data_IF_918234616406
#
_entry.id   IF_918234616406
#
_cell.length_a   1.000
_cell.length_b   1.000
_cell.length_c   1.000
_cell.angle_alpha   90.00
_cell.angle_beta   90.00
_cell.angle_gamma   90.00
#
_symmetry.space_group_name_H-M   'P 1'
#
loop_
_entity.id
_entity.type
_entity.pdbx_description
1 polymer ?
#
# COMPACT_ATOMS: atom_id res chain seq x y z
N UNK A 1 -3.95 8.18 15.29
CA UNK A 1 -3.26 7.77 15.60
C UNK A 1 -1.29 8.32 15.26
N UNK A 2 -0.96 9.49 15.55
CA UNK A 2 -0.01 10.26 15.02
C UNK A 2 1.80 9.49 15.19
N UNK A 3 2.63 9.35 14.41
CA UNK A 3 3.92 9.90 14.63
C UNK A 3 5.20 10.04 13.92
N UNK A 4 5.39 11.37 13.32
CA UNK A 4 6.54 11.88 13.20
C UNK A 4 7.29 12.22 14.42
N UNK A 5 8.16 12.76 14.57
CA UNK A 5 8.98 12.56 15.95
C UNK A 5 8.89 14.41 15.96
N UNK A 6 8.08 13.95 17.56
CA UNK A 6 7.80 14.96 18.85
C UNK A 6 7.47 16.24 18.19
N UNK A 7 6.21 16.62 16.71
CA UNK A 7 5.34 17.93 16.39
C UNK A 7 4.18 17.35 17.21
N UNK A 8 3.65 17.77 18.18
CA UNK A 8 2.36 17.69 18.73
C UNK A 8 1.50 18.66 18.23
N UNK A 9 0.38 18.63 17.85
CA UNK A 9 -0.73 19.29 17.30
C UNK A 9 -1.83 19.52 18.31
N UNK A 10 -2.18 20.40 18.49
CA UNK A 10 -3.64 20.43 19.23
C UNK A 10 -5.19 20.58 18.18
N UNK A 11 -4.18 20.62 17.23
CA UNK A 11 -5.76 20.29 16.33
C UNK A 11 -5.10 19.85 15.12
N UNK A 12 -6.64 18.86 15.04
CA UNK A 12 -6.86 18.29 13.59
C UNK A 12 -6.97 19.23 12.44
N UNK A 13 -6.57 18.48 11.22
CA UNK A 13 -6.04 19.03 9.97
C UNK A 13 -6.86 18.50 8.72
N UNK A 14 -7.21 18.69 7.77
CA UNK A 14 -7.40 18.09 6.60
C UNK A 14 -8.68 17.06 6.84
N UNK A 15 -8.65 15.88 6.10
CA UNK A 15 -10.10 14.66 6.35
C UNK A 15 -10.00 14.21 6.91
N UNK A 16 -9.18 14.32 8.18
CA UNK A 16 -9.26 13.48 10.00
C UNK A 16 -9.87 14.20 10.37
N UNK A 17 -10.31 15.64 10.43
CA UNK A 17 -11.56 16.37 10.91
C UNK A 17 -13.17 16.28 11.02
N UNK A 18 -13.18 14.64 9.57
CA UNK A 18 -14.52 13.76 9.18
C UNK A 18 -14.88 12.86 9.06
N UNK A 19 -13.71 11.73 10.01
CA UNK A 19 -13.56 10.64 10.04
C UNK A 19 -14.85 10.54 10.97
N UNK A 20 -15.99 9.15 11.10
CA UNK A 20 -16.72 8.60 11.96
C UNK A 20 -15.57 7.95 13.08
N UNK A 21 -14.66 7.78 12.89
CA UNK A 21 -13.62 6.93 13.75
C UNK A 21 -12.75 8.20 14.64
N UNK A 22 -12.50 8.14 15.82
CA UNK A 22 -11.25 9.33 16.51
C UNK A 22 -10.30 9.31 16.32
N UNK A 23 -8.94 9.85 15.94
CA UNK A 23 -8.06 9.84 15.04
C UNK A 23 -6.88 10.47 15.61
N UNK A 24 -5.77 10.07 16.41
CA UNK A 24 -5.11 10.70 17.30
C UNK A 24 -4.00 11.45 16.01
N UNK A 25 -4.01 11.41 14.68
CA UNK A 25 -2.97 11.42 14.00
C UNK A 25 -2.90 10.44 12.86
N UNK A 26 -1.81 10.82 12.03
CA UNK A 26 -0.91 9.67 10.95
C UNK A 26 0.18 9.43 11.45
N UNK A 27 0.70 7.99 11.24
CA UNK A 27 1.59 7.67 11.14
C UNK A 27 3.10 7.74 10.48
N UNK A 28 4.03 8.67 10.89
CA UNK A 28 5.22 8.62 9.42
C UNK A 28 6.33 7.48 9.49
N UNK A 29 5.66 6.97 8.19
CA UNK A 29 6.84 5.79 7.88
C UNK A 29 7.73 5.85 6.17
N UNK A 30 7.98 7.59 6.23
CA UNK A 30 8.50 8.01 5.24
C UNK A 30 10.23 7.55 4.71
N UNK A 31 10.50 8.01 3.89
CA UNK A 31 11.78 7.22 3.86
C UNK A 31 13.10 8.47 4.74
N UNK A 32 12.44 9.37 4.73
CA UNK A 32 13.46 10.68 6.06
C UNK A 32 13.35 10.09 7.31
N UNK A 33 14.83 10.90 8.10
CA UNK A 33 15.07 10.66 9.10
C UNK A 33 14.33 10.69 10.15
N UNK A 34 13.25 11.58 9.82
CA UNK A 34 11.96 11.91 11.16
C UNK A 34 11.10 10.58 11.17
N UNK A 35 10.64 9.56 10.43
CA UNK A 35 10.12 8.56 10.52
C UNK A 35 10.17 7.70 11.39
N UNK A 36 9.43 6.74 11.73
CA UNK A 36 8.99 5.91 13.06
C UNK A 36 9.98 4.71 12.85
N UNK A 37 10.34 3.86 11.50
CA UNK A 37 11.37 3.56 11.32
C UNK A 37 13.03 3.75 11.01
N UNK A 38 12.92 5.00 10.75
CA UNK A 38 14.65 5.70 10.80
C UNK A 38 14.79 6.06 12.20
N UNK A 39 13.53 6.49 13.07
CA UNK A 39 14.39 6.79 14.54
C UNK A 39 14.55 5.23 15.39
N UNK A 40 13.62 3.83 14.91
CA UNK A 40 14.14 3.15 15.73
C UNK A 40 15.01 2.39 15.44
N UNK A 41 15.40 2.07 13.93
CA UNK A 41 16.31 1.66 12.95
C UNK A 41 18.03 2.63 13.89
N UNK A 42 17.64 3.81 13.61
CA UNK A 42 19.16 4.88 14.74
C UNK A 42 19.59 4.37 15.75
N UNK A 43 18.41 4.18 16.67
CA UNK A 43 18.40 3.62 18.19
C UNK A 43 19.01 2.11 17.99
N UNK A 44 19.15 1.30 17.01
CA UNK A 44 19.14 0.19 16.92
C UNK A 44 18.11 -1.41 17.94
N UNK A 45 16.62 -0.44 17.49
CA UNK A 45 15.59 -1.12 17.91
C UNK A 45 15.37 -2.50 16.88
N UNK A 46 15.69 -2.01 15.36
CA UNK A 46 15.09 -2.59 14.57
C UNK A 46 16.08 -2.62 13.48
N UNK A 47 15.89 -3.38 12.15
CA UNK A 47 16.94 -3.51 11.07
C UNK A 47 15.48 -1.90 10.35
N UNK A 48 16.16 -1.15 9.46
CA UNK A 48 14.92 -0.36 8.77
C UNK A 48 14.37 -0.54 7.33
N UNK A 49 13.60 -2.12 7.84
CA UNK A 49 12.58 -2.86 7.41
C UNK A 49 11.29 -2.92 7.96
N UNK A 50 10.32 -2.19 7.21
CA UNK A 50 9.34 -2.77 8.24
C UNK A 50 7.73 -3.22 6.89
N UNK A 51 6.88 -4.33 7.24
CA UNK A 51 5.78 -4.21 6.45
C UNK A 51 4.54 -3.98 6.86
N UNK A 52 3.50 -3.94 5.79
CA UNK A 52 2.26 -4.16 6.34
C UNK A 52 1.39 -5.22 5.30
N UNK A 53 0.12 -5.82 5.89
CA UNK A 53 -1.00 -6.11 5.34
C UNK A 53 -2.14 -5.78 5.78
N UNK A 54 -2.62 -5.01 4.96
CA UNK A 54 -4.15 -4.91 5.17
C UNK A 54 -5.08 -5.69 4.33
N UNK A 55 -6.18 -5.46 5.51
CA UNK A 55 -7.53 -6.78 5.54
C UNK A 55 -8.17 -6.26 4.12
N UNK A 56 -8.85 -6.85 3.06
CA UNK A 56 -9.61 -6.18 2.41
C UNK A 56 -11.42 -6.20 2.36
N UNK A 57 -11.59 -6.84 3.15
CA UNK A 57 -12.99 -6.68 3.72
C UNK A 57 -13.53 -5.74 4.40
N UNK A 58 -15.33 -5.77 4.62
CA UNK A 58 -15.51 -4.73 5.19
C UNK A 58 -15.64 -4.39 6.60
N UNK A 59 -14.97 -5.67 7.43
CA UNK A 59 -14.25 -5.61 8.64
C UNK A 59 -13.57 -4.41 8.79
N UNK A 60 -12.19 -4.10 8.47
CA UNK A 60 -11.23 -4.01 8.21
C UNK A 60 -9.86 -4.25 8.75
N UNK A 61 -8.94 -4.19 9.37
CA UNK A 61 -7.77 -4.81 9.94
C UNK A 61 -7.01 -4.67 9.46
N UNK A 62 -5.52 -5.63 9.97
CA UNK A 62 -4.43 -5.88 9.11
C UNK A 62 -2.98 -5.95 10.21
N UNK A 63 -2.16 -5.85 9.89
CA UNK A 63 -1.07 -6.04 10.31
C UNK A 63 0.25 -5.07 10.42
N UNK A 64 0.73 -4.43 10.81
CA UNK A 64 1.99 -3.42 10.90
C UNK A 64 2.78 -4.45 11.68
N UNK A 65 4.42 -4.49 10.72
CA UNK A 65 5.23 -5.68 11.43
C UNK A 65 6.77 -4.52 11.63
N UNK A 66 7.39 -4.91 12.45
CA UNK A 66 8.47 -3.86 12.33
C UNK A 66 9.79 -4.91 12.33
N UNK A 67 10.64 -5.02 11.20
CA UNK A 67 11.58 -5.78 11.08
C UNK A 67 10.98 -6.68 9.91
N UNK A 68 11.20 -7.73 9.30
CA UNK A 68 11.30 -8.05 8.10
C UNK A 68 10.64 -9.34 7.77
N UNK A 69 9.28 -9.25 7.39
CA UNK A 69 8.53 -10.89 6.99
C UNK A 69 9.06 -11.95 6.51
N UNK A 70 8.74 -13.12 6.81
CA UNK A 70 9.49 -13.95 5.78
C UNK A 70 8.21 -15.03 5.07
N UNK A 71 8.29 -14.10 4.20
CA UNK A 71 7.20 -15.05 3.31
C UNK A 71 7.64 -15.33 1.48
N UNK A 72 7.97 -16.52 1.21
CA UNK A 72 8.53 -16.93 0.72
C UNK A 72 8.23 -17.08 -1.22
N UNK A 73 7.02 -16.32 -1.30
CA UNK A 73 6.20 -15.90 -2.26
C UNK A 73 6.63 -14.35 -2.55
N UNK A 74 7.13 -13.20 -1.61
CA UNK A 74 7.75 -12.05 -1.78
C UNK A 74 8.58 -11.65 -3.15
N UNK A 75 8.03 -10.75 -3.87
CA UNK A 75 8.91 -10.51 -5.01
C UNK A 75 9.12 -8.90 -4.93
N UNK A 76 10.34 -8.34 -5.39
CA UNK A 76 10.47 -7.09 -5.42
C UNK A 76 10.75 -6.46 -6.41
N UNK A 77 10.70 -4.82 -6.17
CA UNK A 77 11.33 -4.09 -7.39
C UNK A 77 11.88 -2.82 -6.69
N UNK A 78 13.47 -2.49 -7.27
CA UNK A 78 14.03 -1.66 -6.65
C UNK A 78 13.46 -0.26 -6.29
N UNK A 79 13.09 0.19 -5.37
CA UNK A 79 12.73 2.10 -5.15
C UNK A 79 13.62 3.28 -5.74
N UNK A 80 13.11 4.34 -5.99
CA UNK A 80 13.80 5.20 -6.96
C UNK A 80 14.33 6.32 -5.76
N UNK A 81 15.99 6.04 -5.41
CA UNK A 81 16.55 7.24 -4.60
C UNK A 81 16.96 8.31 -5.44
N UNK A 82 17.00 9.36 -4.94
CA UNK A 82 16.74 9.81 -3.26
C UNK A 82 15.37 10.68 -3.66
N UNK A 83 14.17 10.22 -3.14
CA UNK A 83 12.86 10.59 -2.43
C UNK A 83 12.27 9.91 -1.56
N UNK A 84 11.38 11.09 -0.92
CA UNK A 84 10.74 11.18 0.10
C UNK A 84 9.75 9.83 0.10
N UNK A 85 8.69 9.63 -0.52
CA UNK A 85 7.69 8.92 -0.81
C UNK A 85 8.20 7.32 -1.50
N UNK A 86 7.42 6.16 -1.09
CA UNK A 86 7.89 5.20 -1.72
C UNK A 86 7.63 4.58 -3.47
N UNK A 87 8.96 5.42 -4.29
CA UNK A 87 8.59 5.52 -6.10
C UNK A 87 9.39 4.33 -6.11
N UNK A 88 8.67 4.03 -7.45
CA UNK A 88 8.99 2.62 -8.17
C UNK A 88 8.69 2.75 -9.76
N UNK A 89 9.77 2.16 -10.28
CA UNK A 89 9.44 2.45 -12.04
C UNK A 89 8.55 1.43 -12.26
N UNK A 90 7.39 1.34 -12.37
CA UNK A 90 6.19 0.79 -13.32
C UNK A 90 7.13 0.80 -15.21
N UNK A 91 6.61 -0.18 -15.61
CA UNK A 91 7.46 0.04 -17.01
C UNK A 91 6.17 -0.60 -17.77
N UNK A 92 5.00 -0.89 -17.56
CA UNK A 92 3.79 -1.33 -18.31
C UNK A 92 2.84 -1.52 -17.42
N UNK A 93 1.71 -1.60 -17.82
CA UNK A 93 -0.02 -1.94 -17.59
C UNK A 93 -0.13 -3.39 -18.29
N UNK A 94 -0.89 -4.11 -18.29
CA UNK A 94 -1.15 -5.18 -19.40
C UNK A 94 -3.01 -5.27 -18.16
N UNK A 95 -3.88 -5.67 -19.40
CA UNK A 95 -5.29 -6.08 -19.02
C UNK A 95 -5.40 -7.46 -20.18
N UNK A 96 -5.87 -8.35 -19.01
CA UNK A 96 -5.93 -10.03 -19.72
C UNK A 96 -4.99 -9.98 -20.54
N UNK A 97 -3.58 -9.95 -20.46
CA UNK A 97 -2.66 -10.54 -20.81
C UNK A 97 -1.68 -9.38 -21.76
N UNK A 98 -2.53 -8.44 -22.08
CA UNK A 98 -2.14 -7.51 -23.18
C UNK A 98 -1.77 -6.81 -22.63
N UNK A 99 -0.41 -6.37 -23.05
CA UNK A 99 0.10 -5.01 -23.03
C UNK A 99 -0.69 -3.58 -23.34
N UNK A 100 -0.82 -2.56 -22.54
CA UNK A 100 -1.71 -1.51 -23.26
C UNK A 100 -0.61 -0.70 -23.76
N UNK A 101 -0.84 -0.15 -24.96
CA UNK A 101 0.01 1.31 -25.89
C UNK A 101 0.40 2.35 -24.99
N UNK A 102 0.75 2.25 -23.74
CA UNK A 102 1.05 3.17 -23.04
C UNK A 102 2.49 3.51 -23.22
N UNK A 103 3.24 4.47 -23.59
CA UNK A 103 4.64 5.36 -23.30
C UNK A 103 5.32 4.38 -21.56
N UNK A 104 6.34 3.82 -21.54
CA UNK A 104 7.16 3.62 -20.41
C UNK A 104 7.26 4.96 -20.11
N UNK A 105 7.87 5.97 -20.53
CA UNK A 105 7.95 7.50 -20.25
C UNK A 105 7.39 8.43 -19.40
N UNK A 106 5.81 7.88 -19.54
CA UNK A 106 4.72 8.16 -18.45
C UNK A 106 5.12 8.26 -17.29
N UNK A 107 5.89 7.22 -16.90
CA UNK A 107 5.96 6.51 -15.52
C UNK A 107 7.54 7.02 -15.04
N UNK A 108 7.87 7.05 -15.72
CA UNK A 108 9.78 7.46 -15.52
C UNK A 108 10.49 8.52 -15.25
N UNK A 109 9.66 9.80 -15.38
CA UNK A 109 10.24 11.11 -15.10
C UNK A 109 10.24 11.80 -14.07
N UNK A 110 11.10 12.77 -13.58
CA UNK A 110 11.98 13.39 -12.44
C UNK A 110 10.52 13.82 -11.77
N UNK A 111 9.64 14.45 -12.19
CA UNK A 111 8.07 14.54 -11.72
C UNK A 111 7.14 13.38 -11.38
N UNK A 112 7.45 12.39 -12.46
CA UNK A 112 6.36 11.28 -11.91
C UNK A 112 6.89 10.43 -11.73
N UNK A 113 6.13 9.11 -11.92
CA UNK A 113 6.60 7.64 -10.84
C UNK A 113 5.06 7.24 -10.66
N UNK A 114 5.28 5.82 -9.72
CA UNK A 114 4.07 5.33 -9.17
C UNK A 114 4.68 5.20 -7.58
N UNK A 115 3.65 6.00 -6.67
CA UNK A 115 4.07 6.16 -5.25
C UNK A 115 3.31 4.85 -4.82
N UNK A 116 3.73 4.26 -3.72
CA UNK A 116 3.17 3.19 -2.99
C UNK A 116 2.70 3.93 -1.90
N UNK A 117 1.47 4.28 -1.60
CA UNK A 117 1.01 5.05 -0.39
C UNK A 117 -0.22 4.46 0.50
N UNK A 118 -0.16 3.88 1.48
CA UNK A 118 -0.87 3.45 2.43
C UNK A 118 -1.93 4.53 3.27
N UNK A 119 -1.63 5.54 2.69
CA UNK A 119 -2.29 7.41 3.18
C UNK A 119 -3.59 7.26 2.54
N UNK A 120 -3.36 6.84 1.07
CA UNK A 120 -4.58 7.13 0.35
C UNK A 120 -5.62 5.44 0.25
N UNK A 121 -6.66 6.08 0.35
CA UNK A 121 -7.96 4.93 0.11
C UNK A 121 -7.65 3.97 -1.35
N UNK A 122 -7.99 5.02 -2.45
CA UNK A 122 -8.28 4.51 -4.16
C UNK A 122 -6.61 4.63 -4.63
N UNK A 123 -6.59 4.27 -5.94
CA UNK A 123 -5.92 4.47 -6.57
C UNK A 123 -5.80 5.50 -8.03
N UNK A 124 -4.75 6.14 -7.72
CA UNK A 124 -4.58 7.63 -9.68
C UNK A 124 -3.63 7.11 -10.02
N UNK A 125 -4.06 6.93 -11.44
CA UNK A 125 -3.17 7.03 -12.80
C UNK A 125 -3.24 8.19 -13.16
N UNK A 126 -2.04 8.56 -13.38
CA UNK A 126 -1.22 9.60 -14.87
C UNK A 126 -2.62 9.93 -16.05
N UNK A 127 -2.71 10.82 -16.65
CA UNK A 127 -3.90 10.70 -17.01
C UNK A 127 -3.88 9.83 -18.43
N UNK A 128 -2.67 10.25 -18.70
CA UNK A 128 -1.87 9.05 -20.25
C UNK A 128 -2.09 7.97 -20.59
N UNK A 129 -2.08 6.96 -18.97
CA UNK A 129 -2.22 5.52 -18.58
C UNK A 129 -3.97 5.62 -18.53
N UNK A 130 -4.46 6.55 -17.45
CA UNK A 130 -5.86 6.47 -17.25
C UNK A 130 -7.04 6.26 -18.06
N UNK A 131 -7.04 6.79 -19.31
CA UNK A 131 -7.70 6.37 -20.93
C UNK A 131 -7.74 4.82 -20.98
N UNK A 132 -6.66 4.62 -21.47
CA UNK A 132 -5.66 3.19 -21.78
C UNK A 132 -6.51 2.34 -21.21
N UNK A 133 -6.34 2.21 -20.17
CA UNK A 133 -7.08 1.35 -18.42
C UNK A 133 -7.98 0.98 -18.40
N UNK A 134 -8.69 2.11 -18.15
CA UNK A 134 -10.59 2.13 -17.93
C UNK A 134 -11.05 1.78 -19.52
N UNK A 135 -10.49 1.88 -20.55
CA UNK A 135 -11.09 1.58 -22.23
C UNK A 135 -10.38 0.08 -22.28
N UNK A 136 -9.85 -0.61 -21.47
CA UNK A 136 -9.01 -1.77 -21.93
C UNK A 136 -9.83 -3.02 -20.81
N UNK A 137 -10.05 -2.51 -19.64
CA UNK A 137 -10.83 -3.14 -19.16
C UNK A 137 -12.50 -3.00 -19.36
N UNK A 138 -13.28 -1.88 -19.45
CA UNK A 138 -14.60 -2.10 -20.24
C UNK A 138 -14.59 -2.86 -21.55
N UNK A 139 -13.43 -2.85 -22.56
CA UNK A 139 -13.61 -4.25 -23.87
C UNK A 139 -13.21 -5.28 -23.39
N UNK A 140 -12.59 -5.67 -22.45
CA UNK A 140 -12.44 -7.22 -21.94
C UNK A 140 -13.39 -7.63 -20.80
N UNK A 141 -14.09 -7.31 -20.44
CA UNK A 141 -15.22 -7.11 -19.40
C UNK A 141 -16.41 -7.99 -20.58
N UNK A 142 -17.12 -8.93 -19.51
CA UNK A 142 -18.14 -9.82 -20.15
C UNK A 142 -19.26 -8.79 -20.65
N UNK A 143 -19.89 -9.38 -22.35
CA UNK A 143 -20.79 -8.87 -23.41
C UNK A 143 -22.07 -8.73 -22.48
N UNK A 144 -21.99 -9.37 -21.16
CA UNK A 144 -23.49 -9.36 -20.62
C UNK A 144 -23.59 -8.29 -19.81
N UNK A 145 -22.92 -7.69 -19.26
CA UNK A 145 -22.21 -6.68 -18.16
C UNK A 145 -22.41 -5.00 -19.21
N UNK A 146 -23.58 -4.33 -19.01
CA UNK A 146 -23.59 -3.10 -19.26
C UNK A 146 -22.84 -2.12 -18.76
N UNK A 147 -21.96 -1.36 -18.95
CA UNK A 147 -21.17 0.08 -18.56
C UNK A 147 -22.22 1.34 -18.52
N UNK A 148 -22.18 1.54 -17.14
CA UNK A 148 -22.64 2.85 -16.97
C UNK A 148 -21.74 4.09 -16.03
N UNK A 149 -21.97 5.07 -16.17
CA UNK A 149 -21.00 6.57 -15.32
C UNK A 149 -21.57 6.50 -14.37
N UNK A 150 -21.17 6.56 -12.72
CA UNK A 150 -21.17 6.82 -11.73
C UNK A 150 -20.23 7.36 -10.84
N UNK A 151 -20.58 8.38 -10.38
CA UNK A 151 -19.59 9.52 -9.80
C UNK A 151 -18.34 9.88 -10.84
N UNK A 152 -18.49 9.69 -12.03
CA UNK A 152 -17.22 9.87 -12.50
C UNK A 152 -16.12 8.82 -13.00
N UNK A 153 -16.84 7.75 -12.37
CA UNK A 153 -16.28 6.54 -12.30
C UNK A 153 -17.00 5.43 -13.47
N UNK A 154 -16.10 4.31 -14.07
CA UNK A 154 -16.83 3.55 -14.68
C UNK A 154 -17.55 2.57 -13.88
N UNK A 155 -18.78 2.24 -13.98
CA UNK A 155 -19.09 1.09 -13.47
C UNK A 155 -19.95 0.01 -14.16
N UNK A 156 -20.46 -0.70 -13.31
CA UNK A 156 -21.49 -1.88 -14.01
C UNK A 156 -21.99 -2.77 -12.73
N UNK A 157 -23.38 -2.83 -13.23
CA UNK A 157 -24.21 -3.94 -12.23
C UNK A 157 -24.02 -5.28 -12.32
N UNK A 158 -23.05 -6.27 -11.13
CA UNK A 158 -22.85 -7.57 -11.50
C UNK A 158 -23.65 -8.30 -10.14
N UNK A 159 -24.11 -8.88 -10.99
CA UNK A 159 -24.83 -10.36 -10.26
C UNK A 159 -23.76 -11.64 -10.23
N UNK A 160 -22.90 -11.92 -10.55
CA UNK A 160 -21.84 -13.21 -10.75
C UNK A 160 -21.07 -13.29 -9.71
N UNK A 161 -19.82 -13.84 -9.98
CA UNK A 161 -18.44 -13.87 -9.60
C UNK A 161 -17.83 -12.74 -10.63
N UNK A 162 -16.97 -11.77 -9.81
CA UNK A 162 -16.16 -10.55 -10.35
C UNK A 162 -14.82 -11.83 -11.33
N UNK A 163 -14.78 -12.65 -10.96
CA UNK A 163 -13.22 -13.22 -11.81
C UNK A 163 -13.66 -13.94 -12.74
N UNK A 164 -14.97 -14.30 -12.96
CA UNK A 164 -15.30 -14.45 -14.18
C UNK A 164 -16.21 -13.87 -15.58
N UNK A 165 -16.39 -12.57 -15.31
CA UNK A 165 -16.75 -11.40 -15.64
C UNK A 165 -15.58 -10.22 -15.97
N UNK A 166 -14.80 -10.05 -15.13
CA UNK A 166 -13.25 -8.79 -15.03
C UNK A 166 -12.47 -9.40 -15.29
N UNK A 167 -11.33 -8.80 -16.12
CA UNK A 167 -9.91 -9.36 -16.77
C UNK A 167 -9.18 -9.30 -15.59
N UNK A 168 -8.24 -10.33 -15.44
CA UNK A 168 -6.66 -9.91 -14.80
C UNK A 168 -5.90 -8.82 -15.18
N UNK A 169 -5.38 -7.89 -14.45
CA UNK A 169 -5.01 -6.66 -14.07
C UNK A 169 -3.38 -6.73 -13.96
N UNK A 170 -2.06 -6.45 -14.45
CA UNK A 170 -0.93 -6.77 -13.69
C UNK A 170 -0.03 -5.54 -14.53
N UNK A 171 0.32 -4.73 -13.25
CA UNK A 171 1.42 -3.19 -12.89
C UNK A 171 2.50 -4.32 -13.08
N UNK A 172 3.12 -3.95 -14.49
CA UNK A 172 4.53 -4.77 -14.29
C UNK A 172 5.89 -3.51 -14.41
N UNK A 173 5.73 -4.02 -12.98
CA UNK A 173 7.61 -3.21 -12.28
C UNK A 173 9.09 -3.33 -12.97
N UNK A 174 9.95 -2.91 -12.85
CA UNK A 174 11.36 -3.06 -12.88
C UNK A 174 11.14 -4.86 -11.99
N UNK A 175 12.18 -5.43 -12.50
CA UNK A 175 12.31 -6.48 -11.50
C UNK A 175 11.22 -7.79 -11.21
N UNK A 176 9.72 -7.03 -11.24
CA UNK A 176 8.54 -7.66 -10.72
C UNK A 176 7.15 -7.49 -11.76
N UNK A 177 6.35 -8.15 -11.00
CA UNK A 177 4.80 -7.88 -11.37
C UNK A 177 3.83 -7.93 -10.48
N UNK A 178 3.13 -6.96 -10.35
CA UNK A 178 1.79 -7.26 -9.63
C UNK A 178 0.67 -7.41 -10.22
N UNK A 179 -0.11 -8.45 -10.18
CA UNK A 179 -1.14 -9.32 -11.01
C UNK A 179 -2.62 -8.66 -9.60
N UNK A 180 -3.60 -7.73 -10.06
CA UNK A 180 -4.29 -7.37 -9.27
C UNK A 180 -5.50 -8.44 -9.58
N UNK A 181 -5.90 -8.78 -8.83
CA UNK A 181 -7.67 -9.42 -8.64
C UNK A 181 -8.83 -8.07 -9.16
N UNK A 182 -9.60 -8.35 -9.60
CA UNK A 182 -10.94 -7.67 -9.80
C UNK A 182 -11.10 -6.99 -8.33
N UNK A 183 -11.54 -7.15 -7.45
CA UNK A 183 -11.22 -6.70 -5.72
C UNK A 183 -10.12 -5.61 -5.39
N UNK A 184 -8.99 -5.60 -6.45
CA UNK A 184 -8.09 -4.73 -6.04
C UNK A 184 -7.75 -3.41 -7.18
N UNK A 185 -8.85 -3.61 -8.14
CA UNK A 185 -9.30 -2.21 -8.71
C UNK A 185 -10.27 -1.87 -8.47
N UNK A 186 -11.42 -2.95 -8.44
CA UNK A 186 -12.67 -2.31 -8.18
C UNK A 186 -13.20 -1.69 -6.71
N UNK A 187 -13.85 -1.14 -7.01
CA UNK A 187 -14.97 -0.76 -5.64
C UNK A 187 -15.93 -0.86 -5.73
N UNK A 188 -16.72 -1.54 -4.65
CA UNK A 188 -18.34 -1.92 -4.88
C UNK A 188 -19.09 -0.30 -3.74
N UNK A 189 -20.18 -0.43 -4.66
CA UNK A 189 -21.48 0.48 -3.89
C UNK A 189 -21.82 -0.34 -3.11
N UNK A 190 -22.26 0.30 -2.07
CA UNK A 190 -22.83 -0.46 -1.00
C UNK A 190 -24.06 -0.81 -1.20
N UNK A 191 -25.12 -1.69 -0.89
CA UNK A 191 -26.50 -2.05 -0.93
C UNK A 191 -26.60 -2.78 -2.42
N UNK A 192 -26.23 -1.82 -3.42
CA UNK A 192 -26.88 -2.04 -4.49
C UNK A 192 -25.92 -3.02 -5.95
N UNK A 193 -25.57 -3.92 -5.92
CA UNK A 193 -24.65 -4.40 -6.39
C UNK A 193 -23.38 -3.96 -7.41
N UNK A 194 -23.39 -2.74 -7.37
CA UNK A 194 -22.93 -2.34 -8.40
C UNK A 194 -21.07 -2.03 -7.93
N UNK A 195 -20.07 -2.23 -8.92
CA UNK A 195 -19.12 -2.24 -9.03
C UNK A 195 -18.47 -1.28 -10.14
N UNK A 196 -17.22 -0.27 -9.55
CA UNK A 196 -16.70 0.92 -10.57
C UNK A 196 -15.11 0.02 -10.30
N UNK A 197 -14.41 0.88 -11.24
CA UNK A 197 -13.21 1.22 -11.36
C UNK A 197 -12.89 2.14 -10.21
N UNK A 198 -12.23 1.19 -9.30
CA UNK A 198 -11.37 2.34 -8.03
C UNK A 198 -10.22 3.30 -8.37
N UNK A 199 -9.63 3.34 -10.06
CA UNK A 199 -9.01 4.00 -9.96
C UNK A 199 -9.35 5.63 -10.77
N UNK A 200 -8.76 6.14 -9.93
CA UNK A 200 -9.08 7.45 -10.71
C UNK A 200 -8.23 8.60 -11.43
N UNK A 201 -8.44 9.58 -12.45
CA UNK A 201 -7.63 10.59 -12.56
C UNK A 201 -6.08 10.89 -11.86
N UNK A 202 -5.21 10.78 -11.73
CA UNK A 202 -4.50 11.83 -10.88
C UNK A 202 -4.26 13.36 -11.51
N UNK A 203 -4.45 14.69 -10.48
CA UNK A 203 -4.79 15.84 -11.15
C UNK A 203 -3.02 16.15 -11.02
N UNK A 204 -2.40 14.87 -11.11
CA UNK A 204 -0.36 15.51 -11.43
C UNK A 204 -0.18 14.62 -12.61
N UNK A 205 1.23 14.57 -11.99
CA UNK A 205 2.14 13.48 -12.95
C UNK A 205 2.54 12.04 -12.68
N UNK A 206 2.19 11.87 -11.44
CA UNK A 206 2.03 10.82 -10.22
C UNK A 206 0.99 9.47 -10.72
N UNK A 207 1.37 8.74 -10.63
CA UNK A 207 0.73 7.32 -9.99
C UNK A 207 0.54 6.92 -8.73
N UNK A 208 -0.59 6.74 -7.85
CA UNK A 208 -0.43 6.69 -6.72
C UNK A 208 -1.08 5.27 -6.72
N UNK A 209 -0.56 4.46 -5.89
CA UNK A 209 -1.33 2.89 -5.30
C UNK A 209 -1.44 2.56 -3.71
N UNK A 210 -2.59 2.92 -3.14
CA UNK A 210 -3.43 3.22 -2.01
C UNK A 210 -3.70 1.53 -1.93
N UNK A 211 -4.83 1.78 -0.79
CA UNK A 211 -5.04 0.77 -0.03
C UNK A 211 -5.70 -0.26 -1.00
N UNK A 212 -6.81 0.73 -2.15
CA UNK A 212 -7.56 -0.38 -3.02
C UNK A 212 -6.65 -1.65 -3.65
N UNK A 213 -5.22 -1.14 -3.80
CA UNK A 213 -4.27 -2.10 -4.50
C UNK A 213 -3.31 -2.58 -3.36
N UNK A 214 -3.11 -2.09 -2.84
CA UNK A 214 -2.03 -2.62 -1.46
C UNK A 214 -3.09 -3.82 -0.35
N UNK A 215 -4.59 -4.22 -0.25
CA UNK A 215 -5.09 -4.84 0.48
C UNK A 215 -4.68 -6.36 0.03
N UNK A 216 -5.23 -7.42 1.19
CA UNK A 216 -4.94 -8.11 0.71
C UNK A 216 -3.08 -8.93 0.22
N UNK A 217 -2.64 -8.24 0.68
CA UNK A 217 -1.23 -8.31 0.11
C UNK A 217 0.13 -7.66 1.36
N UNK A 218 0.89 -8.61 1.76
CA UNK A 218 2.00 -8.36 2.64
C UNK A 218 2.69 -7.33 1.54
N UNK A 219 2.95 -6.31 1.76
CA UNK A 219 4.15 -4.80 1.25
C UNK A 219 5.32 -4.89 2.27
N UNK A 220 6.29 -4.82 1.82
CA UNK A 220 7.33 -4.79 2.39
C UNK A 220 8.36 -3.66 2.06
N UNK A 221 8.77 -2.89 3.15
CA UNK A 221 9.26 -1.78 3.09
C UNK A 221 11.15 -1.70 3.07
N UNK A 222 11.69 -2.22 2.23
CA UNK A 222 13.55 -2.70 2.52
C UNK A 222 13.68 -1.73 2.42
N UNK A 223 14.14 -0.48 3.57
CA UNK A 223 14.70 0.71 2.98
C UNK A 223 16.65 0.75 3.39
N UNK A 224 16.87 -0.84 4.14
CA UNK A 224 18.10 -1.24 4.16
C UNK A 224 18.91 -1.69 2.71
N UNK A 225 17.76 -2.22 1.66
CA UNK A 225 18.12 -2.58 0.39
C UNK A 225 17.36 -1.92 -0.49
N UNK A 226 16.85 -0.42 -0.29
CA UNK A 226 16.07 0.00 -0.89
C UNK A 226 15.20 -0.52 -2.04
N UNK A 227 14.23 -1.23 -2.13
CA UNK A 227 13.13 -2.09 -2.43
C UNK A 227 12.35 -1.95 -1.40
N UNK A 228 11.33 -2.50 -2.80
CA UNK A 228 9.77 -2.54 -1.76
C UNK A 228 9.34 -4.10 -2.42
N UNK A 229 9.28 -4.84 -1.47
CA UNK A 229 8.48 -6.35 -2.02
C UNK A 229 6.97 -6.86 -1.57
N UNK A 230 6.12 -7.14 -2.39
CA UNK A 230 4.76 -7.92 -2.46
C UNK A 230 4.69 -9.13 -2.76
N UNK A 231 3.77 -9.85 -1.84
CA UNK A 231 3.04 -10.79 -2.08
C UNK A 231 1.79 -11.40 -1.66
N UNK A 232 0.62 -11.66 -2.62
CA UNK A 232 -0.76 -12.31 -2.06
C UNK A 232 -0.57 -12.44 -0.69
N UNK A 233 -1.44 -12.27 0.24
CA UNK A 233 -1.91 -12.85 1.46
C UNK A 233 -3.21 -12.69 2.17
N UNK A 234 -3.31 -13.73 2.87
CA UNK A 234 -4.35 -13.39 4.09
C UNK A 234 -4.11 -12.66 5.54
N UNK A 235 -4.65 -11.32 5.24
CA UNK A 235 -4.00 -10.54 5.91
C UNK A 235 -4.83 -10.84 7.74
N UNK A 236 -5.30 -11.83 7.59
CA UNK A 236 -6.16 -12.12 9.01
C UNK A 236 -5.23 -13.72 9.48
N UNK A 237 -4.03 -13.90 9.02
CA UNK A 237 -3.34 -15.10 9.06
C UNK A 237 -2.23 -14.02 9.46
N UNK A 238 -1.29 -14.87 11.05
CA UNK A 238 -0.31 -14.88 11.55
C UNK A 238 0.79 -14.64 10.57
N UNK A 239 1.82 -13.73 10.85
CA UNK A 239 2.88 -13.34 9.80
C UNK A 239 4.31 -13.59 10.46
N UNK A 240 5.10 -14.74 10.20
CA UNK A 240 6.28 -14.80 11.02
C UNK A 240 7.54 -13.34 10.64
N UNK A 241 8.11 -12.64 11.18
CA UNK A 241 8.52 -11.68 11.75
C UNK A 241 10.42 -11.86 12.02
N UNK A 242 11.47 -11.68 11.18
CA UNK A 242 12.42 -12.23 11.53
C UNK A 242 13.04 -10.28 11.63
N UNK A 243 14.01 -10.56 12.81
CA UNK A 243 14.81 -9.50 13.36
C UNK A 243 16.02 -10.34 14.03
N UNK A 244 17.55 -9.67 12.83
CA UNK A 244 18.82 -10.01 13.27
C UNK A 244 19.28 -10.00 14.66
N UNK A 245 19.90 -10.98 15.41
CA UNK A 245 20.44 -11.56 16.58
C UNK A 245 21.00 -10.01 17.28
N UNK A 246 21.99 -9.25 16.17
CA UNK A 246 22.37 -8.18 16.78
C UNK A 246 21.76 -6.91 17.56
N UNK A 247 20.32 -7.15 16.82
CA UNK A 247 19.34 -6.11 16.81
C UNK A 247 18.35 -6.76 18.64
N UNK A 248 18.41 -7.94 18.65
CA UNK A 248 18.26 -8.69 19.41
C UNK A 248 19.30 -8.31 21.34
N UNK A 249 20.55 -8.44 20.95
CA UNK A 249 20.98 -8.19 21.84
C UNK A 249 21.03 -6.98 22.19
N UNK A 250 20.87 -5.53 21.51
CA UNK A 250 20.98 -4.59 22.20
C UNK A 250 19.60 -4.39 23.17
N UNK A 251 18.68 -5.35 22.93
CA UNK A 251 17.43 -5.42 23.81
C UNK A 251 17.47 -5.65 25.20
N UNK A 252 18.43 -6.34 25.05
CA UNK A 252 19.64 -6.94 26.71
C UNK A 252 19.76 -5.91 27.09
N UNK A 253 20.46 -5.01 27.05
CA UNK A 253 21.77 -3.96 27.53
C UNK A 253 21.03 -2.48 27.52
N UNK A 254 19.89 -2.12 26.85
CA UNK A 254 19.32 -1.05 27.04
C UNK A 254 17.59 -1.09 28.36
N UNK A 255 18.08 -2.25 28.80
CA UNK A 255 17.29 -2.50 30.34
C UNK A 255 17.85 -2.02 31.98
N UNK A 256 18.93 -0.77 31.37
CA UNK A 256 19.35 -0.12 32.53
C UNK A 256 19.35 1.54 32.71
N UNK A 257 18.89 1.79 31.88
CA UNK A 257 18.63 3.63 32.18
C UNK A 257 17.47 4.05 31.86
N UNK A 258 16.57 4.57 32.59
CA UNK A 258 15.62 5.87 32.68
C UNK A 258 14.87 5.63 32.04
N UNK A 259 14.55 5.07 30.74
CA UNK A 259 14.13 5.26 29.70
C UNK A 259 12.60 4.28 29.66
N UNK A 260 12.10 3.54 30.55
CA UNK A 260 11.76 2.43 30.87
C UNK A 260 9.93 2.33 30.88
N UNK A 261 9.66 3.97 30.65
CA UNK A 261 8.26 4.14 30.69
C UNK A 261 7.56 3.72 29.47
N UNK A 262 8.97 4.25 28.02
CA UNK A 262 8.51 3.96 26.84
C UNK A 262 8.67 2.90 26.05
N UNK A 263 9.67 2.30 26.63
CA UNK A 263 10.31 0.61 26.79
C UNK A 263 9.28 -0.61 27.27
N UNK A 264 8.60 0.06 28.45
CA UNK A 264 7.84 -0.86 28.95
C UNK A 264 6.55 -1.95 28.16
N UNK A 265 5.75 -0.43 27.12
CA UNK A 265 4.96 -0.88 26.55
C UNK A 265 5.48 -1.80 25.59
N UNK A 266 6.83 -1.29 24.85
CA UNK A 266 7.68 -2.28 23.61
C UNK A 266 8.11 -3.58 23.80
N UNK A 267 8.34 -3.99 25.17
CA UNK A 267 8.98 -5.00 25.37
C UNK A 267 8.45 -6.47 25.62
N UNK A 268 6.79 -6.46 25.60
CA UNK A 268 6.38 -7.64 26.41
C UNK A 268 5.91 -8.46 24.81
N UNK A 269 6.06 -7.65 23.20
CA UNK A 269 5.70 -8.62 22.56
C UNK A 269 6.13 -8.32 21.27
N UNK A 270 6.57 -8.89 20.36
CA UNK A 270 6.45 -8.95 18.82
C UNK A 270 5.16 -7.60 18.97
N UNK A 271 5.34 -6.41 18.20
CA UNK A 271 4.52 -5.27 17.84
C UNK A 271 4.13 -5.33 16.23
N UNK A 272 3.09 -6.65 16.32
CA UNK A 272 2.05 -6.81 15.46
C UNK A 272 1.01 -5.43 15.85
N UNK A 273 1.03 -4.64 15.48
CA UNK A 273 -0.24 -3.48 15.56
C UNK A 273 -1.26 -3.62 14.40
N UNK A 274 -2.43 -4.54 14.81
CA UNK A 274 -3.54 -4.76 14.58
C UNK A 274 -3.94 -3.12 14.04
N UNK A 275 -4.03 -3.32 12.82
CA UNK A 275 -4.71 -1.30 11.99
C UNK A 275 -6.01 -1.46 11.59
N UNK A 276 -6.70 -1.04 12.79
CA UNK A 276 -7.97 -0.52 12.84
C UNK A 276 -8.94 0.24 11.84
N UNK A 277 -9.90 0.31 11.39
CA UNK A 277 -10.45 0.61 10.35
C UNK A 277 -11.33 1.73 11.06
#
# INVERSE_FOLDING_TARGET
MVLETYRCTTYEFGGLTSSLSTLDGIFGFSQGPLSVISQLSSRGLTPKVFSHCLKGDEKGGGILALGEILEPSIVYSPLVPPRHHYYLNLQSIAVNGKILPIDPATFTSHDRGTIIDSGTTLAFLVEDAYVPFVRAITSAVSPSLTPFISDENQCYHVTTSLAEVFPAVSLNFVGASMVLKPEEYLIRQIGIGVWCIGFQKAQGGVTILGDLVLKDKIIVYDLALQRIGWANYDCSSPVNVSIPSSYARRRSESRSSLGDMLLSVLTIGFVVMYMLA
#
